data_IF_347021990976
#
_entry.id   IF_347021990976
#
_cell.length_a   1.000
_cell.length_b   1.000
_cell.length_c   1.000
_cell.angle_alpha   90.00
_cell.angle_beta   90.00
_cell.angle_gamma   90.00
#
_symmetry.space_group_name_H-M   'P 1'
#
loop_
_entity.id
_entity.type
_entity.pdbx_description
1 polymer ?
#
# COMPACT_ATOMS: atom_id res chain seq x y z
N UNK A 1 -9.55 9.20 -0.62
CA UNK A 1 -8.19 8.40 0.26
C UNK A 1 -9.13 8.64 1.45
N UNK A 2 -9.40 7.50 2.60
CA UNK A 2 -10.31 8.07 3.71
C UNK A 2 -10.10 6.72 4.71
N UNK A 3 -10.09 7.21 5.99
CA UNK A 3 -9.81 6.11 6.94
C UNK A 3 -10.24 4.79 6.77
N UNK A 4 -9.60 3.99 7.36
CA UNK A 4 -10.09 2.44 7.25
C UNK A 4 -10.98 2.02 7.37
N UNK A 5 -12.14 2.53 8.80
CA UNK A 5 -13.36 2.24 8.87
C UNK A 5 -14.69 3.66 8.32
N UNK A 6 -13.78 4.37 7.92
CA UNK A 6 -14.83 5.37 7.27
C UNK A 6 -16.17 4.78 5.82
N UNK A 7 -17.29 4.54 6.10
CA UNK A 7 -18.20 4.58 4.97
C UNK A 7 -17.90 5.19 3.91
N UNK A 8 -17.18 6.05 3.95
CA UNK A 8 -16.79 6.94 2.51
C UNK A 8 -15.65 6.76 1.93
N UNK A 9 -15.10 6.97 0.79
CA UNK A 9 -13.99 6.96 -0.05
C UNK A 9 -13.36 5.24 -0.41
N UNK A 10 -12.89 5.54 -1.22
CA UNK A 10 -12.76 4.28 -2.59
C UNK A 10 -11.09 3.31 -2.08
N UNK A 11 -10.77 4.40 -1.52
CA UNK A 11 -9.12 3.11 -0.41
C UNK A 11 -8.76 3.73 0.78
N UNK A 12 -7.85 2.90 1.10
CA UNK A 12 -7.61 3.18 2.91
C UNK A 12 -6.28 4.46 2.49
N UNK A 13 -5.42 4.94 3.85
CA UNK A 13 -4.61 5.17 3.47
C UNK A 13 -3.36 4.75 3.29
N UNK A 14 -3.08 2.98 3.17
CA UNK A 14 -2.37 2.14 2.06
C UNK A 14 -2.18 2.22 1.08
N UNK A 15 -3.46 3.32 0.26
CA UNK A 15 -3.60 2.75 -1.13
C UNK A 15 -4.19 1.34 -1.68
N UNK A 16 -4.97 0.46 -0.57
CA UNK A 16 -5.54 -0.45 -1.12
C UNK A 16 -7.15 0.08 -1.14
N UNK A 17 -7.61 -0.63 -2.23
CA UNK A 17 -9.30 -0.66 -2.50
C UNK A 17 -10.34 -1.25 -1.11
N UNK A 18 -11.37 -0.43 -0.80
CA UNK A 18 -11.94 -1.49 0.45
C UNK A 18 -12.50 -2.22 -0.37
N UNK A 19 -12.86 -3.60 0.46
CA UNK A 19 -13.14 -4.72 -0.35
C UNK A 19 -13.05 -5.66 -1.31
N UNK A 20 -11.62 -4.81 -1.51
CA UNK A 20 -11.07 -6.10 -2.49
C UNK A 20 -9.59 -6.27 -1.98
N UNK A 21 -9.46 -7.09 -2.19
CA UNK A 21 -7.60 -8.26 -1.90
C UNK A 21 -7.05 -8.05 -2.84
N UNK A 22 -5.64 -7.58 -2.68
CA UNK A 22 -4.54 -7.57 -3.83
C UNK A 22 -4.40 -6.34 -4.95
N UNK A 23 -5.59 -5.68 -4.50
CA UNK A 23 -5.61 -4.25 -5.61
C UNK A 23 -5.01 -2.92 -5.06
N UNK A 24 -4.71 -2.32 -5.82
CA UNK A 24 -4.24 -0.75 -5.20
C UNK A 24 -4.59 0.25 -6.42
N UNK A 25 -4.35 1.23 -5.74
CA UNK A 25 -4.65 2.66 -7.07
C UNK A 25 -3.50 3.69 -6.94
N UNK A 26 -2.75 4.03 -7.65
CA UNK A 26 -1.96 5.04 -6.85
C UNK A 26 -1.13 6.06 -8.35
N UNK A 27 -2.68 7.02 -7.77
CA UNK A 27 -2.75 7.82 -9.01
C UNK A 27 -3.59 9.23 -8.46
N UNK A 28 -3.70 10.30 -9.34
CA UNK A 28 -3.75 11.65 -8.61
C UNK A 28 -5.27 11.85 -8.15
N UNK A 29 -6.24 10.41 -9.09
CA UNK A 29 -7.43 10.56 -7.83
C UNK A 29 -7.60 10.16 -6.63
N UNK A 30 -6.43 9.74 -5.79
CA UNK A 30 -6.36 9.25 -4.44
C UNK A 30 -6.46 10.32 -3.57
N UNK A 31 -6.42 11.46 -4.10
CA UNK A 31 -6.10 12.68 -3.51
C UNK A 31 -6.67 13.30 -2.69
N UNK A 32 -7.58 13.48 -1.29
CA UNK A 32 -8.50 13.94 -0.76
C UNK A 32 -8.93 15.32 -1.34
N UNK A 33 -7.64 16.19 -1.09
CA UNK A 33 -8.08 17.17 -1.81
C UNK A 33 -7.29 17.93 -2.75
N UNK A 34 -7.32 18.41 -3.69
CA UNK A 34 -6.87 19.11 -5.00
C UNK A 34 -5.44 20.21 -3.82
N UNK A 35 -4.43 20.33 -4.09
CA UNK A 35 -3.33 20.98 -3.23
C UNK A 35 -3.29 22.43 -3.84
N UNK A 36 -2.91 23.65 -3.62
CA UNK A 36 -3.07 24.85 -4.37
C UNK A 36 -1.36 25.30 -4.94
N UNK A 37 -1.09 24.22 -5.25
CA UNK A 37 0.14 23.40 -6.18
C UNK A 37 0.14 22.51 -7.61
N UNK A 38 0.71 22.75 -8.43
CA UNK A 38 0.38 21.54 -9.88
C UNK A 38 0.81 19.98 -8.84
N UNK A 39 -0.31 19.58 -9.59
CA UNK A 39 -0.20 18.26 -8.81
C UNK A 39 1.05 17.01 -9.05
N UNK A 40 1.79 17.63 -10.05
CA UNK A 40 2.49 16.43 -10.68
C UNK A 40 3.47 16.25 -9.26
N UNK A 41 3.75 17.00 -8.15
CA UNK A 41 4.34 17.22 -6.96
C UNK A 41 4.03 16.27 -5.91
N UNK A 42 2.36 16.18 -5.58
CA UNK A 42 1.92 15.44 -4.98
C UNK A 42 1.61 13.78 -5.54
N UNK A 43 1.72 13.83 -6.56
CA UNK A 43 1.34 12.83 -7.23
C UNK A 43 3.00 11.46 -7.16
N UNK A 44 4.08 12.65 -7.44
CA UNK A 44 5.01 11.75 -7.74
C UNK A 44 5.10 11.24 -6.08
N UNK A 45 5.36 12.05 -4.95
CA UNK A 45 5.14 11.26 -3.73
C UNK A 45 4.34 10.41 -2.85
N UNK A 46 3.34 10.31 -3.41
CA UNK A 46 2.41 8.97 -3.20
C UNK A 46 2.98 7.58 -3.99
N UNK A 47 3.68 8.18 -5.06
CA UNK A 47 3.74 6.79 -6.31
C UNK A 47 5.51 6.40 -4.90
N UNK A 48 5.90 7.43 -5.10
CA UNK A 48 7.20 6.90 -4.31
C UNK A 48 7.01 6.08 -2.72
N UNK A 49 5.93 6.55 -2.20
CA UNK A 49 5.46 5.86 -0.63
C UNK A 49 4.88 4.62 -1.12
N UNK A 50 3.68 5.01 -2.28
CA UNK A 50 3.38 3.33 -3.26
C UNK A 50 4.58 2.38 -3.45
N UNK A 51 5.32 2.75 -3.94
CA UNK A 51 6.35 1.65 -4.03
C UNK A 51 6.86 0.92 -2.93
N UNK A 52 7.39 2.26 -1.96
CA UNK A 52 7.56 1.07 -0.86
C UNK A 52 6.57 0.13 -0.15
N UNK A 53 5.35 0.54 0.31
CA UNK A 53 4.43 -0.43 0.71
C UNK A 53 4.46 -1.56 0.00
N UNK A 54 4.16 -1.50 -1.52
CA UNK A 54 4.56 -2.48 -2.14
C UNK A 54 5.63 -3.10 -2.11
N UNK A 55 6.61 -2.82 -2.53
CA UNK A 55 8.19 -3.74 -2.19
C UNK A 55 7.96 -4.43 -0.30
N UNK A 56 7.34 -3.67 1.01
CA UNK A 56 7.30 -4.25 1.46
C UNK A 56 6.48 -5.42 2.07
N UNK A 57 5.69 -5.11 1.13
CA UNK A 57 4.64 -6.86 0.99
C UNK A 57 5.18 -7.47 0.42
N UNK A 58 5.83 -7.13 -0.53
CA UNK A 58 6.05 -8.38 -1.41
C UNK A 58 7.74 -8.90 -0.57
N UNK A 59 8.40 -8.52 0.20
CA UNK A 59 9.44 -8.73 0.81
C UNK A 59 9.08 -9.97 1.81
N UNK A 60 7.64 -9.39 2.59
CA UNK A 60 7.13 -10.06 3.55
C UNK A 60 6.51 -11.61 3.17
N UNK A 61 6.25 -11.48 1.96
CA UNK A 61 4.97 -12.38 1.62
C UNK A 61 6.70 -13.79 0.67
N UNK A 62 7.69 -13.02 0.56
CA UNK A 62 8.76 -14.28 -0.04
C UNK A 62 9.06 -14.83 0.97
N UNK A 63 9.44 -13.99 2.69
CA UNK A 63 9.27 -14.98 3.40
C UNK A 63 9.02 -15.45 4.10
N UNK A 64 7.78 -15.30 4.32
CA UNK A 64 6.46 -15.96 4.25
C UNK A 64 6.32 -17.96 3.89
N UNK A 65 6.65 -17.36 2.11
CA UNK A 65 6.55 -18.64 1.12
C UNK A 65 7.69 -19.22 1.51
N UNK A 66 9.21 -18.99 1.90
CA UNK A 66 10.13 -19.56 2.12
C UNK A 66 9.93 -20.24 3.48
N UNK A 67 9.22 -19.75 4.46
CA UNK A 67 9.39 -20.71 5.44
C UNK A 67 8.24 -22.07 5.52
N UNK A 68 7.44 -22.39 4.05
CA UNK A 68 6.48 -23.55 3.96
C UNK A 68 7.61 -24.39 3.03
N UNK A 69 8.59 -24.20 2.60
CA UNK A 69 9.38 -25.56 1.94
C UNK A 69 10.80 -25.63 3.10
N UNK A 70 10.37 -26.50 4.08
CA UNK A 70 11.43 -26.97 4.78
C UNK A 70 12.70 -26.18 5.71
N UNK A 71 12.60 -26.01 6.93
CA UNK A 71 13.19 -25.29 7.84
C UNK A 71 12.58 -24.11 9.00
N UNK A 72 11.11 -24.33 9.30
CA UNK A 72 10.53 -23.75 10.29
C UNK A 72 11.07 -23.54 11.35
N UNK A 73 12.51 -23.73 11.81
CA UNK A 73 13.09 -23.23 13.08
C UNK A 73 14.15 -22.57 12.79
N UNK A 74 14.40 -21.97 14.23
CA UNK A 74 15.37 -20.90 13.87
C UNK A 74 14.85 -19.32 13.25
N UNK A 75 14.03 -18.83 13.00
CA UNK A 75 14.52 -16.96 13.66
C UNK A 75 13.20 -16.20 14.21
N UNK A 76 13.72 -17.42 15.89
CA UNK A 76 13.30 -15.79 16.74
C UNK A 76 14.11 -15.76 17.81
N UNK A 77 15.45 -15.63 17.57
CA UNK A 77 16.29 -14.61 18.89
C UNK A 77 16.66 -13.18 18.08
#
# INVERSE_FOLDING_TARGET
>A
MSPKNADWGVVDPDLSVKHVSGLRIVDASVLPYVPAAHPQVPVYIIAERAADLIKSKWHARRHAVACVGEHCSKRRS
#
